data_IF_273242278890
#
_entry.id   IF_273242278890
#
_cell.length_a   1.000
_cell.length_b   1.000
_cell.length_c   1.000
_cell.angle_alpha   90.00
_cell.angle_beta   90.00
_cell.angle_gamma   90.00
#
_symmetry.space_group_name_H-M   'P 1'
#
loop_
_entity.id
_entity.type
_entity.pdbx_description
1 polymer ?
#
# COMPACT_ATOMS: atom_id res chain seq x y z
N UNK A 1 45.19 -51.99 12.06
CA UNK A 1 44.69 -51.38 11.80
C UNK A 1 43.48 -50.44 12.94
N UNK A 2 43.33 -49.70 12.88
CA UNK A 2 43.17 -48.88 14.24
C UNK A 2 41.26 -48.03 13.72
N UNK A 3 41.00 -48.85 14.54
CA UNK A 3 39.20 -48.62 15.14
C UNK A 3 38.77 -47.71 15.24
N UNK A 4 38.25 -46.32 14.97
CA UNK A 4 38.03 -45.10 16.12
C UNK A 4 36.25 -45.49 16.19
N UNK A 5 35.75 -45.25 17.29
CA UNK A 5 34.71 -45.68 18.10
C UNK A 5 33.76 -43.99 17.89
N UNK A 6 32.78 -44.34 16.69
CA UNK A 6 32.05 -43.19 16.48
C UNK A 6 31.20 -43.08 18.26
N UNK A 7 31.07 -42.16 18.66
CA UNK A 7 30.53 -41.71 20.25
C UNK A 7 29.21 -41.25 19.53
N UNK A 8 28.20 -41.97 20.14
CA UNK A 8 26.86 -41.60 19.89
C UNK A 8 26.28 -40.36 20.50
N UNK A 9 25.73 -39.58 19.71
CA UNK A 9 25.52 -38.24 20.33
C UNK A 9 24.63 -38.40 21.33
N UNK A 10 25.21 -37.50 22.26
CA UNK A 10 24.03 -37.76 23.65
C UNK A 10 22.92 -36.26 23.02
N UNK A 11 21.93 -37.17 22.66
CA UNK A 11 20.40 -35.99 22.56
C UNK A 11 20.06 -35.83 23.62
N UNK A 12 19.97 -34.98 23.95
CA UNK A 12 19.70 -34.26 25.40
C UNK A 12 17.64 -34.03 25.48
N UNK A 13 17.06 -34.59 25.73
CA UNK A 13 15.20 -34.64 25.16
C UNK A 13 15.19 -33.23 25.68
N UNK A 14 15.47 -32.63 27.03
CA UNK A 14 14.75 -31.43 27.31
C UNK A 14 15.32 -29.94 26.36
N UNK A 15 16.13 -30.00 25.47
CA UNK A 15 16.49 -28.89 24.19
C UNK A 15 15.56 -29.26 23.41
N UNK A 16 14.82 -30.22 23.32
CA UNK A 16 13.33 -30.21 22.83
C UNK A 16 12.22 -29.58 22.80
N UNK A 17 12.25 -29.03 24.19
CA UNK A 17 11.16 -28.81 24.79
C UNK A 17 10.93 -26.68 24.67
N UNK A 18 11.78 -26.44 24.79
CA UNK A 18 11.99 -24.86 24.35
C UNK A 18 11.85 -24.66 23.74
N UNK A 19 12.24 -25.52 22.17
CA UNK A 19 11.63 -25.19 20.59
C UNK A 19 10.80 -24.94 20.48
N UNK A 20 9.78 -26.00 21.03
CA UNK A 20 8.10 -26.38 20.94
C UNK A 20 7.59 -25.40 21.74
N UNK A 21 8.09 -24.34 22.50
CA UNK A 21 7.25 -23.43 23.21
C UNK A 21 7.71 -22.45 22.64
N UNK A 22 8.36 -22.08 21.83
CA UNK A 22 8.81 -20.75 20.84
C UNK A 22 8.22 -20.97 19.92
N UNK A 23 7.57 -22.40 19.20
CA UNK A 23 7.26 -22.15 18.38
C UNK A 23 5.62 -21.96 18.08
N UNK A 24 5.00 -22.65 19.47
CA UNK A 24 3.61 -21.89 20.03
C UNK A 24 3.33 -20.39 20.33
N UNK A 25 4.49 -19.45 20.73
CA UNK A 25 4.09 -18.25 20.97
C UNK A 25 4.18 -17.20 20.05
N UNK A 26 5.05 -18.34 18.59
CA UNK A 26 4.91 -17.28 17.11
C UNK A 26 3.73 -17.61 16.79
N UNK A 27 2.70 -18.58 17.16
CA UNK A 27 1.51 -18.29 16.29
C UNK A 27 0.36 -17.88 16.92
N UNK A 28 0.34 -17.42 17.99
CA UNK A 28 -0.55 -16.79 18.66
C UNK A 28 -0.99 -15.42 18.98
N UNK A 29 0.70 -14.47 18.27
CA UNK A 29 0.62 -13.43 18.40
C UNK A 29 0.24 -12.08 17.47
N UNK A 30 -0.02 -12.88 16.35
CA UNK A 30 -0.21 -11.47 15.73
C UNK A 30 -1.43 -11.68 13.97
N UNK A 31 -3.20 -12.04 14.90
CA UNK A 31 -3.60 -11.90 13.97
C UNK A 31 -4.26 -10.39 14.39
N UNK A 32 -3.54 -9.20 13.64
CA UNK A 32 -4.28 -8.12 13.54
C UNK A 32 -5.44 -8.16 13.01
N UNK A 33 -6.85 -7.37 13.19
CA UNK A 33 -7.46 -7.50 11.99
C UNK A 33 -7.21 -5.97 10.79
N UNK A 34 -6.38 -6.98 9.94
CA UNK A 34 -5.81 -6.01 8.65
C UNK A 34 -6.30 -5.86 7.71
N UNK A 35 -7.08 -4.63 7.61
CA UNK A 35 -7.77 -4.36 6.26
C UNK A 35 -6.66 -4.07 5.20
N UNK A 36 -6.44 -4.81 4.26
CA UNK A 36 -5.63 -4.72 3.05
C UNK A 36 -6.18 -4.49 1.90
N UNK A 37 -6.33 -3.21 1.02
CA UNK A 37 -6.51 -2.83 0.10
C UNK A 37 -6.19 -3.62 -1.09
N UNK A 38 -7.45 -4.10 -1.70
CA UNK A 38 -7.62 -5.08 -2.81
C UNK A 38 -6.44 -5.09 -3.83
N UNK A 39 -5.92 -6.11 -4.34
CA UNK A 39 -5.08 -6.05 -5.62
C UNK A 39 -5.54 -4.94 -6.63
N UNK A 40 -7.06 -5.05 -6.76
CA UNK A 40 -7.93 -4.47 -7.93
C UNK A 40 -7.92 -3.28 -7.39
N UNK A 41 -7.79 -2.66 -6.54
CA UNK A 41 -7.80 -1.57 -5.79
C UNK A 41 -6.19 -0.38 -6.26
N UNK A 42 -5.54 -1.46 -5.66
CA UNK A 42 -4.25 -1.20 -6.13
C UNK A 42 -3.81 -0.83 -7.33
N UNK A 43 -4.13 -1.27 -8.17
CA UNK A 43 -4.05 -1.69 -9.61
C UNK A 43 -5.16 -0.78 -10.42
N UNK A 44 -6.08 -0.13 -9.95
CA UNK A 44 -6.88 0.73 -10.53
C UNK A 44 -6.20 2.31 -9.53
N UNK A 45 -5.24 2.53 -8.64
CA UNK A 45 -4.37 3.38 -8.13
C UNK A 45 -3.51 4.32 -9.08
N UNK A 46 -2.65 2.59 -9.43
CA UNK A 46 -2.03 2.90 -10.61
C UNK A 46 -2.42 2.93 -11.62
N UNK A 47 -1.76 4.17 -12.36
CA UNK A 47 -1.89 4.70 -13.85
C UNK A 47 -2.80 5.36 -14.31
N UNK A 48 -2.85 6.69 -13.93
CA UNK A 48 -3.38 7.69 -14.86
C UNK A 48 -2.80 8.68 -14.21
N UNK A 49 -1.10 8.74 -15.03
CA UNK A 49 -0.40 9.74 -15.00
C UNK A 49 -0.92 11.42 -15.34
N UNK A 50 -1.89 11.80 -14.98
CA UNK A 50 -2.67 13.07 -15.45
C UNK A 50 -1.58 14.08 -15.27
N UNK A 51 -0.26 14.17 -14.82
CA UNK A 51 0.73 14.92 -14.69
C UNK A 51 1.19 16.36 -15.61
N UNK A 52 1.41 15.88 -16.61
CA UNK A 52 2.13 16.71 -17.64
C UNK A 52 -0.14 17.25 -18.35
N UNK A 53 -0.97 17.17 -18.56
CA UNK A 53 -2.03 17.40 -18.83
C UNK A 53 -2.67 18.26 -17.83
N UNK A 54 -2.23 18.28 -16.75
CA UNK A 54 -2.50 18.99 -15.17
C UNK A 54 -1.54 20.02 -15.33
N UNK A 55 -0.46 20.08 -15.69
CA UNK A 55 0.72 21.17 -15.53
C UNK A 55 -0.23 21.87 -16.96
N UNK A 56 -0.05 21.53 -18.19
CA UNK A 56 -0.53 22.60 -19.10
C UNK A 56 -1.73 23.29 -18.65
N UNK A 57 -2.65 22.84 -18.32
CA UNK A 57 -4.32 23.59 -17.95
C UNK A 57 -3.96 24.43 -16.80
N UNK A 58 -3.14 24.04 -15.77
CA UNK A 58 -2.59 24.88 -14.67
C UNK A 58 -2.29 26.32 -15.23
N UNK A 59 -0.92 26.13 -16.08
CA UNK A 59 -0.23 26.85 -17.27
C UNK A 59 -0.86 28.15 -17.95
N UNK A 60 -2.05 27.05 -18.61
CA UNK A 60 -3.50 27.89 -19.55
C UNK A 60 -4.33 28.80 -18.29
N UNK A 61 -4.78 28.42 -17.42
CA UNK A 61 -4.99 29.27 -16.21
C UNK A 61 -4.52 30.38 -15.68
N UNK A 62 -3.09 30.05 -15.42
CA UNK A 62 -2.46 30.92 -15.39
C UNK A 62 -2.23 32.62 -15.92
N UNK A 63 -1.80 32.30 -17.04
CA UNK A 63 -2.26 32.91 -18.17
C UNK A 63 -3.08 33.70 -18.21
N UNK A 64 -4.26 33.27 -18.57
CA UNK A 64 -5.93 33.89 -18.08
C UNK A 64 -6.43 34.92 -17.26
N UNK A 65 -6.02 34.63 -16.04
CA UNK A 65 -5.74 35.18 -14.50
C UNK A 65 -4.65 36.05 -14.67
N UNK A 66 -3.32 36.27 -15.33
CA UNK A 66 -2.40 37.34 -15.54
C UNK A 66 -2.80 38.42 -16.35
N UNK A 67 -3.72 38.05 -17.63
CA UNK A 67 -4.09 39.26 -18.65
C UNK A 67 -5.65 39.80 -17.71
N UNK A 68 -6.03 39.33 -17.07
CA UNK A 68 -7.41 39.51 -16.21
C UNK A 68 -9.03 38.78 -16.77
N UNK A 69 -8.39 38.03 -18.14
CA UNK A 69 -9.69 37.73 -19.08
C UNK A 69 -9.66 36.15 -18.23
N UNK A 70 -9.51 35.87 -17.01
CA UNK A 70 -10.15 34.88 -16.34
C UNK A 70 -11.97 35.08 -15.96
N UNK A 71 -12.99 34.84 -16.72
CA UNK A 71 -14.22 34.53 -16.19
C UNK A 71 -14.65 33.40 -15.72
N UNK A 72 -15.24 33.33 -14.26
CA UNK A 72 -15.74 32.13 -14.05
C UNK A 72 -17.25 32.22 -14.62
N UNK A 73 -17.52 30.91 -15.13
CA UNK A 73 -18.56 30.57 -15.38
C UNK A 73 -19.29 29.51 -14.49
N UNK A 74 -20.36 30.31 -13.96
CA UNK A 74 -21.57 30.13 -13.18
C UNK A 74 -22.27 28.79 -13.52
N UNK A 75 -22.92 28.22 -14.62
CA UNK A 75 -23.32 27.30 -15.16
C UNK A 75 -22.64 26.03 -15.31
N UNK A 76 -21.26 26.22 -15.71
CA UNK A 76 -20.27 25.42 -15.23
C UNK A 76 -19.57 25.28 -13.99
N UNK A 77 -19.54 25.79 -13.24
CA UNK A 77 -19.83 25.96 -11.73
C UNK A 77 -20.73 24.68 -11.41
N UNK A 78 -21.53 25.17 -10.85
CA UNK A 78 -22.92 24.35 -10.83
C UNK A 78 -23.32 22.91 -11.39
N UNK A 79 -22.81 22.35 -12.44
CA UNK A 79 -22.79 21.40 -13.50
C UNK A 79 -21.81 20.41 -13.06
N UNK A 80 -20.48 21.19 -12.29
CA UNK A 80 -19.32 20.26 -11.69
C UNK A 80 -19.38 20.17 -10.75
N UNK A 81 -20.32 21.18 -9.85
CA UNK A 81 -20.36 20.46 -8.45
C UNK A 81 -21.72 19.36 -8.26
N UNK A 82 -22.55 19.78 -9.08
CA UNK A 82 -23.58 18.42 -9.28
C UNK A 82 -22.74 17.21 -9.69
N UNK A 83 -22.10 17.12 -10.91
CA UNK A 83 -21.61 16.38 -11.11
C UNK A 83 -20.54 15.28 -10.10
N UNK A 84 -19.78 16.27 -9.14
CA UNK A 84 -18.96 15.55 -8.15
C UNK A 84 -19.64 14.83 -7.26
N UNK A 85 -20.70 15.60 -6.45
CA UNK A 85 -21.64 15.26 -5.14
C UNK A 85 -22.70 14.29 -5.39
N UNK A 86 -23.32 14.66 -6.93
CA UNK A 86 -25.03 13.91 -7.31
C UNK A 86 -24.34 12.16 -7.61
N UNK A 87 -23.02 11.93 -7.64
CA UNK A 87 -22.84 10.26 -8.27
C UNK A 87 -23.22 9.16 -7.29
#
# INVERSE_FOLDING_TARGET
>A
MKIYNYGVNKVNPYQNQSVKAEHVKKSTFNVTDQLEISSAAKDLQGIKSYADERAERVQQLKEKMQTGNYQVDAKQLASDMLKYYRK
#
